data_IF_946864056781
#
_entry.id   IF_946864056781
#
_cell.length_a   1.000
_cell.length_b   1.000
_cell.length_c   1.000
_cell.angle_alpha   90.00
_cell.angle_beta   90.00
_cell.angle_gamma   90.00
#
_symmetry.space_group_name_H-M   'P 1'
#
loop_
_entity.id
_entity.type
_entity.pdbx_description
1 polymer ?
#
# COMPACT_ATOMS: atom_id res chain seq x y z
N UNK A 1 2.44 27.13 22.50
CA UNK A 1 3.03 25.76 22.11
C UNK A 1 3.18 26.31 21.01
N UNK A 2 4.17 26.30 20.05
CA UNK A 2 4.40 26.25 18.59
C UNK A 2 3.82 24.83 18.08
N UNK A 3 3.64 25.30 16.77
CA UNK A 3 2.65 24.80 15.55
C UNK A 3 3.75 23.16 15.81
N UNK A 4 3.43 21.99 15.56
CA UNK A 4 4.71 20.73 15.37
C UNK A 4 4.82 20.85 13.99
N UNK A 5 6.47 20.36 13.94
CA UNK A 5 7.20 20.42 12.43
C UNK A 5 7.33 18.58 12.58
N UNK A 6 7.00 18.39 11.39
CA UNK A 6 7.15 16.94 10.77
C UNK A 6 8.03 17.20 9.39
N UNK A 7 8.79 15.89 9.49
CA UNK A 7 10.03 15.34 8.44
C UNK A 7 9.34 14.26 7.96
N UNK A 8 8.70 14.73 6.34
CA UNK A 8 8.23 13.41 5.34
C UNK A 8 9.48 12.90 4.43
N UNK A 9 9.00 11.39 4.45
CA UNK A 9 10.17 10.63 3.93
C UNK A 9 9.27 9.92 2.57
N UNK A 10 9.93 10.59 1.39
CA UNK A 10 9.64 9.93 0.45
C UNK A 10 10.98 9.62 -0.53
N UNK A 11 11.20 8.40 -0.64
CA UNK A 11 11.91 7.91 -1.49
C UNK A 11 11.19 7.64 -2.94
N UNK A 12 10.35 7.46 -3.35
CA UNK A 12 9.36 7.40 -4.61
C UNK A 12 8.46 8.84 -4.52
N UNK A 13 8.19 9.04 -5.71
CA UNK A 13 7.55 10.50 -5.97
C UNK A 13 5.64 9.83 -5.95
N UNK A 14 5.55 10.45 -4.15
CA UNK A 14 4.25 10.11 -3.42
C UNK A 14 3.90 11.27 -2.54
N UNK A 15 2.72 11.37 -2.32
CA UNK A 15 2.34 11.97 -0.86
C UNK A 15 2.28 13.81 -1.16
N UNK A 16 1.81 14.03 -2.24
CA UNK A 16 1.77 15.84 -2.46
C UNK A 16 0.88 15.96 -1.43
N UNK A 17 -0.37 14.89 -1.89
CA UNK A 17 -1.54 15.66 -0.99
C UNK A 17 -1.66 15.70 0.36
N UNK A 18 -0.73 14.20 1.05
CA UNK A 18 -0.52 14.42 2.53
C UNK A 18 0.69 15.72 2.75
N UNK A 19 1.56 15.80 1.97
CA UNK A 19 2.12 17.28 2.28
C UNK A 19 1.18 18.35 2.60
N UNK A 20 0.24 18.82 1.30
CA UNK A 20 -0.55 19.70 1.04
C UNK A 20 -1.61 19.49 2.23
N UNK A 21 -2.30 18.52 3.05
CA UNK A 21 -3.12 18.29 3.90
C UNK A 21 -2.24 18.83 5.48
N UNK A 22 -0.64 18.03 5.57
CA UNK A 22 -0.28 18.47 6.91
C UNK A 22 0.11 19.84 6.68
N UNK A 23 0.39 20.83 5.46
CA UNK A 23 0.88 22.33 5.57
C UNK A 23 -0.76 23.26 5.62
N UNK A 24 -1.64 22.64 5.41
CA UNK A 24 -3.40 22.89 6.04
C UNK A 24 -3.42 23.17 7.17
N UNK A 25 -2.84 22.19 8.15
CA UNK A 25 -3.04 22.50 9.51
C UNK A 25 -2.12 23.31 10.20
N UNK A 26 -1.32 23.82 9.36
CA UNK A 26 -0.08 25.33 9.78
C UNK A 26 0.99 24.92 10.40
N UNK A 27 1.49 22.85 10.14
CA UNK A 27 2.46 22.61 10.83
C UNK A 27 3.38 23.29 9.68
N UNK A 28 4.95 22.95 10.28
CA UNK A 28 6.11 22.90 9.54
C UNK A 28 6.29 21.31 9.04
N UNK A 29 6.62 21.92 7.21
CA UNK A 29 6.70 20.20 7.11
C UNK A 29 7.65 20.28 6.06
N UNK A 30 9.01 19.46 6.26
CA UNK A 30 10.34 19.54 5.58
C UNK A 30 9.98 17.82 5.21
N UNK A 31 10.51 17.85 3.64
CA UNK A 31 10.51 16.80 3.38
C UNK A 31 11.93 16.07 2.66
N UNK A 32 12.44 14.67 3.00
CA UNK A 32 13.50 14.13 2.44
C UNK A 32 13.27 13.58 1.46
N UNK A 33 13.64 13.14 0.26
CA UNK A 33 13.55 12.36 -1.01
C UNK A 33 14.81 12.35 -1.61
N UNK A 34 14.81 11.23 -2.57
CA UNK A 34 16.27 11.00 -3.56
C UNK A 34 16.12 11.93 -4.20
N UNK A 35 17.91 12.13 -4.60
CA UNK A 35 18.07 13.18 -5.88
C UNK A 35 17.28 12.71 -6.84
N UNK A 36 17.11 11.36 -7.19
CA UNK A 36 17.04 11.66 -9.03
C UNK A 36 15.07 11.51 -8.93
N UNK A 37 14.78 12.46 -7.80
CA UNK A 37 13.39 12.74 -7.85
C UNK A 37 13.38 14.48 -7.38
N UNK A 38 14.14 15.40 -8.10
CA UNK A 38 14.25 16.42 -7.47
C UNK A 38 13.74 17.44 -8.85
N UNK A 39 13.32 16.81 -9.88
CA UNK A 39 12.62 17.12 -11.01
C UNK A 39 11.17 16.99 -11.08
N UNK A 40 10.88 16.01 -10.03
CA UNK A 40 9.35 16.09 -9.72
C UNK A 40 8.57 17.19 -9.30
N UNK A 41 7.22 17.15 -9.89
CA UNK A 41 6.48 18.22 -9.48
C UNK A 41 6.17 18.50 -8.15
N UNK A 42 6.91 18.39 -6.85
CA UNK A 42 6.54 18.12 -5.28
C UNK A 42 5.50 19.26 -5.23
N UNK A 43 4.64 19.09 -4.22
CA UNK A 43 3.80 20.33 -3.84
C UNK A 43 5.06 21.05 -2.91
N UNK A 44 5.67 22.12 -3.64
CA UNK A 44 6.56 22.72 -3.29
C UNK A 44 6.04 23.91 -2.27
N UNK A 45 4.75 24.35 -2.24
CA UNK A 45 4.08 25.26 -2.10
C UNK A 45 3.91 24.74 -0.68
N UNK A 46 3.68 23.60 -0.31
CA UNK A 46 3.30 23.21 0.92
C UNK A 46 4.43 22.91 1.95
N UNK A 47 5.68 23.37 1.42
CA UNK A 47 7.20 22.40 2.08
C UNK A 47 7.90 24.02 2.26
N UNK A 48 8.30 24.13 4.00
CA UNK A 48 9.00 24.72 4.13
C UNK A 48 10.17 24.31 3.67
N UNK A 49 11.18 23.11 3.71
CA UNK A 49 12.13 22.76 2.64
C UNK A 49 12.03 21.65 2.36
N UNK A 50 12.96 21.14 1.28
CA UNK A 50 13.27 20.02 1.35
C UNK A 50 14.45 19.52 0.48
N UNK A 51 15.04 18.78 1.66
CA UNK A 51 16.29 17.66 1.54
C UNK A 51 16.69 16.35 0.56
N UNK A 52 17.37 16.43 -0.49
CA UNK A 52 17.71 15.33 -1.03
C UNK A 52 19.13 14.57 -0.48
N UNK A 53 18.69 13.22 -0.79
CA UNK A 53 19.69 12.06 -0.04
C UNK A 53 20.27 11.51 -1.88
N UNK A 54 21.69 11.63 -1.98
CA UNK A 54 22.17 10.84 -3.23
C UNK A 54 22.12 9.28 -2.37
N UNK A 55 21.83 8.66 -3.95
CA UNK A 55 21.96 7.39 -3.53
C UNK A 55 22.73 6.99 -4.05
N UNK A 56 22.94 5.27 -3.80
CA UNK A 56 24.11 5.23 -4.32
C UNK A 56 23.37 3.97 -5.52
N UNK A 57 24.60 2.88 -6.00
CA UNK A 57 24.37 2.08 -7.21
C UNK A 57 23.09 1.65 -8.02
N UNK A 58 22.27 1.40 -6.61
CA UNK A 58 21.07 0.14 -6.67
C UNK A 58 20.15 1.23 -6.00
N UNK A 59 20.03 2.40 -6.10
CA UNK A 59 19.03 3.12 -5.60
C UNK A 59 18.56 3.29 -4.30
N UNK A 60 19.51 2.78 -3.36
CA UNK A 60 19.16 2.96 -1.87
C UNK A 60 20.02 3.73 -0.85
N UNK A 61 19.22 4.23 -0.01
CA UNK A 61 20.34 5.10 1.05
C UNK A 61 20.78 4.84 1.69
N UNK A 62 22.18 5.26 2.20
CA UNK A 62 22.92 5.04 3.31
C UNK A 62 22.43 5.14 4.52
N UNK A 63 21.60 5.20 5.24
CA UNK A 63 21.15 5.50 6.61
C UNK A 63 22.14 6.17 7.78
N UNK A 64 23.03 5.39 8.11
CA UNK A 64 24.21 6.49 8.39
C UNK A 64 24.20 8.06 8.26
N UNK A 65 24.21 8.25 6.65
CA UNK A 65 24.39 9.80 6.38
C UNK A 65 23.28 10.26 6.27
N UNK A 66 22.34 9.73 5.92
CA UNK A 66 20.75 10.34 6.47
C UNK A 66 20.98 10.62 8.05
N UNK A 67 21.33 9.91 8.36
CA UNK A 67 21.23 10.34 9.88
C UNK A 67 22.39 11.19 10.46
N UNK A 68 23.38 11.19 10.04
CA UNK A 68 24.70 12.31 10.19
C UNK A 68 23.62 13.91 9.37
N UNK A 69 23.12 13.49 8.38
CA UNK A 69 23.09 15.03 7.95
C UNK A 69 21.20 15.60 8.39
N UNK A 70 20.53 14.33 8.99
CA UNK A 70 19.76 14.74 10.08
C UNK A 70 20.32 15.50 10.93
N UNK A 71 20.90 15.05 12.06
CA UNK A 71 21.29 15.61 13.14
C UNK A 71 22.20 16.97 12.69
N UNK A 72 22.78 17.16 12.17
CA UNK A 72 23.19 18.76 11.46
C UNK A 72 21.84 19.20 10.97
N UNK A 73 20.98 19.01 10.79
CA UNK A 73 19.16 19.63 10.73
C UNK A 73 19.07 20.24 11.90
N UNK A 74 18.94 18.78 12.43
CA UNK A 74 18.41 19.48 13.77
C UNK A 74 18.97 20.43 14.90
N UNK A 75 20.13 20.78 14.35
CA UNK A 75 20.86 22.18 15.30
C UNK A 75 20.02 23.37 15.33
N UNK A 76 19.57 23.16 14.01
CA UNK A 76 18.26 24.62 13.69
C UNK A 76 16.88 24.35 13.74
N UNK A 77 16.48 23.12 13.16
CA UNK A 77 15.13 23.14 12.72
C UNK A 77 14.91 21.90 13.82
N UNK A 78 13.80 22.20 14.61
CA UNK A 78 13.04 20.97 15.43
C UNK A 78 12.48 20.16 14.56
N UNK A 79 12.31 18.55 14.69
CA UNK A 79 11.65 18.22 14.07
C UNK A 79 10.56 17.11 15.69
N UNK A 80 9.27 17.26 15.10
CA UNK A 80 8.82 16.49 16.23
C UNK A 80 7.73 15.27 15.99
N UNK A 81 7.98 14.63 14.34
CA UNK A 81 7.18 13.81 13.98
C UNK A 81 7.95 13.46 12.65
N UNK A 82 8.17 11.85 12.40
CA UNK A 82 8.85 11.71 11.51
C UNK A 82 7.61 10.72 10.52
N UNK A 83 7.74 10.65 9.47
CA UNK A 83 6.02 10.14 8.64
C UNK A 83 6.60 9.64 7.02
N UNK A 84 6.99 8.36 6.64
CA UNK A 84 7.20 7.48 5.80
C UNK A 84 5.87 7.59 4.78
N UNK A 85 6.04 8.17 3.91
CA UNK A 85 4.87 8.26 3.08
C UNK A 85 4.49 7.17 1.62
N UNK A 86 6.10 6.24 1.61
CA UNK A 86 5.83 4.87 0.64
C UNK A 86 6.09 3.82 1.92
N UNK A 87 5.83 2.77 1.02
CA UNK A 87 6.17 1.26 1.97
C UNK A 87 7.49 1.41 1.94
N UNK A 88 8.31 1.56 1.09
CA UNK A 88 9.70 1.64 1.19
C UNK A 88 10.71 2.42 2.21
N UNK A 89 9.82 3.50 3.02
CA UNK A 89 10.25 4.57 3.54
C UNK A 89 9.47 4.44 4.99
N UNK A 90 8.95 3.15 5.31
CA UNK A 90 8.58 2.84 6.78
C UNK A 90 9.69 2.40 7.84
N UNK A 91 10.37 1.47 6.86
CA UNK A 91 12.21 1.00 7.93
C UNK A 91 13.26 2.05 8.08
N UNK A 92 13.06 3.14 7.25
CA UNK A 92 13.95 4.36 7.01
C UNK A 92 13.41 5.18 8.38
N UNK A 93 12.58 5.66 8.14
CA UNK A 93 11.29 6.39 9.33
C UNK A 93 11.19 5.96 10.44
N UNK A 94 11.28 4.66 10.80
CA UNK A 94 11.81 3.83 11.87
C UNK A 94 12.72 3.95 12.48
N UNK A 95 13.98 3.68 11.91
CA UNK A 95 15.52 3.92 12.09
C UNK A 95 15.56 5.45 12.68
N UNK A 96 15.20 6.31 11.82
CA UNK A 96 15.78 7.82 12.30
C UNK A 96 14.58 7.97 13.89
N UNK A 97 13.01 7.64 13.87
CA UNK A 97 12.96 7.76 14.81
C UNK A 97 13.35 7.30 16.12
N UNK A 98 14.08 5.92 16.15
CA UNK A 98 14.93 5.46 17.46
C UNK A 98 16.23 6.22 17.33
N UNK A 99 16.83 6.21 16.35
CA UNK A 99 18.16 7.20 16.34
C UNK A 99 18.23 8.21 17.24
N UNK A 100 17.05 9.14 16.70
CA UNK A 100 16.54 10.39 17.75
C UNK A 100 15.41 10.39 18.43
N UNK A 101 14.89 9.32 19.27
CA UNK A 101 14.20 9.17 20.07
C UNK A 101 13.06 10.26 19.83
N UNK A 102 12.59 10.44 18.38
CA UNK A 102 11.05 10.94 17.87
C UNK A 102 9.63 9.58 18.04
N UNK A 103 9.01 10.19 18.83
CA UNK A 103 7.87 9.41 18.39
C UNK A 103 7.03 8.51 17.61
N UNK A 104 6.68 7.62 17.78
CA UNK A 104 6.42 6.73 16.46
C UNK A 104 6.53 5.23 16.54
N UNK A 105 6.65 4.64 15.82
CA UNK A 105 6.79 3.63 15.21
C UNK A 105 7.62 3.23 15.11
N UNK A 106 8.46 1.94 15.69
CA UNK A 106 10.06 2.36 15.84
C UNK A 106 9.96 0.58 14.75
N UNK A 107 11.36 0.31 14.68
CA UNK A 107 12.02 -0.98 13.68
C UNK A 107 10.95 -2.11 13.88
N UNK A 108 11.17 -2.48 15.36
CA UNK A 108 9.96 -3.81 15.73
C UNK A 108 8.68 -3.88 14.75
N UNK A 109 8.08 -2.70 15.31
CA UNK A 109 6.79 -2.56 15.03
C UNK A 109 6.36 -2.55 13.10
N UNK A 110 7.58 -1.89 12.87
CA UNK A 110 7.50 -1.19 11.60
C UNK A 110 7.54 -2.80 10.31
N UNK A 111 8.10 -3.51 10.53
CA UNK A 111 8.13 -4.52 9.97
C UNK A 111 7.01 -5.73 9.78
N UNK A 112 6.01 -5.93 10.75
CA UNK A 112 5.03 -6.08 10.43
C UNK A 112 4.11 -5.13 9.57
N UNK A 113 4.67 -4.22 9.13
CA UNK A 113 4.02 -3.29 7.57
C UNK A 113 4.72 -3.55 6.76
N UNK A 114 5.81 -4.01 6.80
CA UNK A 114 6.72 -4.14 5.52
C UNK A 114 7.05 -5.50 5.41
N UNK A 115 7.81 -6.45 6.15
CA UNK A 115 8.04 -7.61 6.29
C UNK A 115 6.94 -8.86 5.91
N UNK A 116 6.61 -9.36 4.68
CA UNK A 116 5.66 -10.25 4.69
C UNK A 116 5.78 -11.69 6.17
N UNK A 117 6.97 -11.93 5.89
CA UNK A 117 7.54 -13.41 7.42
C UNK A 117 7.22 -12.63 8.62
N UNK A 118 7.24 -11.52 8.86
CA UNK A 118 6.82 -10.93 10.18
C UNK A 118 5.17 -11.01 9.77
N UNK A 119 4.71 -10.42 8.97
CA UNK A 119 2.88 -10.02 9.12
C UNK A 119 2.55 -11.37 8.92
N UNK A 120 3.13 -12.49 9.00
CA UNK A 120 2.64 -14.21 8.45
C UNK A 120 2.93 -14.52 10.02
N UNK A 121 4.18 -14.26 10.91
CA UNK A 121 4.44 -15.21 12.10
C UNK A 121 3.45 -13.89 13.08
N UNK A 122 3.07 -13.00 13.04
CA UNK A 122 2.44 -12.41 14.00
C UNK A 122 1.10 -12.00 13.99
N UNK A 123 0.65 -12.34 12.58
CA UNK A 123 -1.05 -12.86 12.70
C UNK A 123 -1.65 -14.34 13.05
N UNK A 124 -0.29 -14.64 12.22
CA UNK A 124 -0.55 -16.79 12.94
C UNK A 124 -1.03 -16.58 14.86
N UNK A 125 0.22 -15.87 15.33
CA UNK A 125 0.32 -15.76 16.96
C UNK A 125 -1.23 -15.23 17.18
N UNK A 126 -1.32 -13.56 16.66
CA UNK A 126 -2.69 -13.41 16.71
C UNK A 126 -4.24 -14.01 16.81
N UNK A 127 -3.80 -15.44 15.84
CA UNK A 127 -4.63 -16.11 15.81
C UNK A 127 -5.22 -15.69 14.54
N UNK A 128 -5.21 -14.88 13.68
CA UNK A 128 -5.64 -14.55 12.09
C UNK A 128 -5.52 -15.36 11.23
N UNK A 129 -6.19 -15.65 10.28
CA UNK A 129 -6.01 -16.66 9.50
C UNK A 129 -5.00 -16.46 8.26
N UNK A 130 -3.98 -17.10 8.61
CA UNK A 130 -2.83 -16.55 7.00
C UNK A 130 -2.88 -17.92 6.11
N UNK A 131 -2.60 -18.28 4.97
CA UNK A 131 -1.83 -19.14 4.23
C UNK A 131 -0.73 -19.97 4.90
N UNK A 132 -0.79 -21.43 4.99
CA UNK A 132 0.21 -22.07 5.04
C UNK A 132 1.65 -21.38 4.76
N UNK A 133 2.68 -21.33 5.78
CA UNK A 133 3.48 -20.74 5.28
C UNK A 133 5.22 -21.66 5.98
N UNK A 134 6.20 -21.37 5.29
CA UNK A 134 7.52 -21.12 6.39
C UNK A 134 7.93 -20.02 5.44
N UNK A 135 9.45 -19.69 6.70
CA UNK A 135 11.04 -19.22 6.23
C UNK A 135 11.31 -20.32 5.25
N UNK A 136 12.46 -19.48 4.49
CA UNK A 136 13.70 -20.41 3.72
C UNK A 136 14.66 -20.45 4.27
N UNK A 137 15.20 -20.63 6.35
CA UNK A 137 16.36 -20.14 6.66
C UNK A 137 16.78 -21.67 6.91
N UNK A 138 15.93 -23.12 7.25
CA UNK A 138 16.63 -23.96 7.69
C UNK A 138 15.81 -25.22 6.83
N UNK A 139 16.61 -26.15 6.30
CA UNK A 139 15.99 -27.02 5.00
C UNK A 139 15.33 -28.21 5.70
N UNK A 140 15.73 -28.14 7.00
CA UNK A 140 14.14 -29.25 7.72
C UNK A 140 13.20 -28.78 7.62
N UNK A 141 13.13 -27.14 8.00
CA UNK A 141 11.53 -26.80 8.13
C UNK A 141 10.79 -26.92 6.65
N UNK A 142 12.00 -25.93 5.74
CA UNK A 142 10.97 -26.39 4.24
C UNK A 142 10.72 -27.46 3.70
N UNK A 143 11.64 -28.99 4.09
CA UNK A 143 10.99 -30.24 3.66
C UNK A 143 9.95 -30.70 4.59
N UNK A 144 9.71 -30.01 5.55
CA UNK A 144 8.76 -30.70 6.62
C UNK A 144 7.41 -29.67 6.03
N UNK A 145 7.37 -28.08 5.54
CA UNK A 145 6.46 -27.50 4.94
C UNK A 145 6.33 -28.31 3.29
N UNK A 146 6.84 -28.36 2.63
CA UNK A 146 6.53 -29.10 1.69
C UNK A 146 5.82 -30.76 1.63
N UNK A 147 6.33 -31.47 2.57
CA UNK A 147 5.87 -32.61 2.57
C UNK A 147 4.72 -32.90 3.81
N UNK A 148 3.82 -31.64 4.49
CA UNK A 148 2.57 -31.40 5.13
C UNK A 148 1.51 -30.73 4.15
N UNK A 149 2.29 -29.84 3.41
CA UNK A 149 1.32 -28.40 2.76
C UNK A 149 0.60 -29.15 1.50
N UNK A 150 -0.25 -29.23 0.78
CA UNK A 150 -0.50 -29.59 -0.56
C UNK A 150 -0.03 -28.07 -1.21
N UNK A 151 0.76 -28.55 -2.25
CA UNK A 151 0.93 -27.75 -3.68
C UNK A 151 -0.64 -27.44 -4.43
N UNK A 152 -0.52 -26.15 -5.21
CA UNK A 152 0.82 -25.45 -5.53
C UNK A 152 0.93 -24.04 -4.41
N UNK A 153 2.05 -23.80 -4.56
CA UNK A 153 2.57 -22.52 -3.48
C UNK A 153 3.22 -21.66 -3.93
N UNK A 154 3.31 -20.43 -3.46
CA UNK A 154 4.17 -19.24 -3.94
C UNK A 154 5.20 -19.06 -3.16
N UNK A 155 6.39 -18.74 -4.06
CA UNK A 155 7.64 -18.27 -3.38
C UNK A 155 7.44 -16.47 -3.66
N UNK A 156 8.22 -15.71 -2.38
CA UNK A 156 7.81 -14.82 -2.78
C UNK A 156 8.57 -13.83 -1.62
N UNK A 157 9.45 -12.90 -2.53
CA UNK A 157 10.35 -11.56 -1.24
C UNK A 157 9.20 -11.11 -0.20
N UNK A 158 9.88 -10.98 1.05
CA UNK A 158 9.13 -10.68 2.05
C UNK A 158 9.27 -8.79 1.42
N UNK A 159 10.04 -8.33 1.16
CA UNK A 159 10.03 -6.81 1.64
C UNK A 159 9.82 -5.79 0.46
N UNK A 160 8.96 -6.86 -1.20
CA UNK A 160 8.67 -6.15 -2.24
C UNK A 160 7.65 -5.63 -2.41
N UNK A 161 6.81 -5.38 -3.14
CA UNK A 161 5.71 -4.95 -3.56
C UNK A 161 4.69 -5.12 -5.11
N UNK A 162 3.47 -5.16 -5.45
CA UNK A 162 2.84 -5.40 -6.29
C UNK A 162 3.50 -6.50 -7.52
N UNK A 163 3.29 -7.50 -6.47
CA UNK A 163 3.67 -8.77 -6.94
C UNK A 163 5.12 -9.47 -7.40
N UNK A 164 5.49 -8.47 -7.32
CA UNK A 164 7.04 -8.51 -8.09
C UNK A 164 8.23 -9.69 -7.40
N UNK A 165 8.51 -10.29 -8.46
CA UNK A 165 9.35 -11.43 -7.78
C UNK A 165 9.11 -12.64 -7.18
N UNK A 166 7.58 -12.91 -7.49
CA UNK A 166 6.22 -14.23 -6.89
C UNK A 166 6.69 -15.27 -7.94
N UNK A 167 7.00 -16.53 -7.33
CA UNK A 167 6.59 -17.38 -8.24
C UNK A 167 6.07 -18.43 -7.69
N UNK A 168 5.26 -19.20 -8.32
CA UNK A 168 4.17 -20.17 -8.70
C UNK A 168 4.98 -21.41 -8.30
N UNK A 169 4.60 -22.16 -7.47
CA UNK A 169 5.97 -23.47 -7.77
C UNK A 169 4.75 -24.87 -6.90
N UNK A 170 4.90 -26.10 -8.25
CA UNK A 170 3.81 -27.62 -8.49
C UNK A 170 4.29 -28.31 -7.89
N UNK A 171 6.04 -28.68 -7.45
CA UNK A 171 6.42 -29.66 -6.91
C UNK A 171 7.77 -29.21 -5.66
N UNK A 172 7.58 -30.42 -4.54
CA UNK A 172 8.93 -30.16 -4.04
C UNK A 172 10.58 -29.97 -4.49
N UNK A 173 10.26 -31.04 -5.76
CA UNK A 173 11.56 -30.37 -6.96
C UNK A 173 11.96 -29.27 -7.26
N UNK A 174 10.41 -28.66 -7.49
CA UNK A 174 10.75 -27.44 -8.37
C UNK A 174 10.92 -25.99 -7.36
N UNK A 175 10.44 -26.62 -5.98
CA UNK A 175 10.90 -25.62 -4.57
C UNK A 175 12.56 -25.56 -4.94
N UNK A 176 12.81 -26.84 -4.38
CA UNK A 176 14.54 -26.87 -3.76
C UNK A 176 15.26 -26.44 -5.16
N UNK A 177 14.71 -26.52 -6.54
CA UNK A 177 15.46 -26.61 -7.88
C UNK A 177 14.97 -24.39 -7.79
N UNK A 178 14.39 -23.89 -7.46
CA UNK A 178 14.30 -22.67 -7.38
C UNK A 178 15.35 -21.77 -6.21
N UNK A 179 15.30 -22.81 -5.19
CA UNK A 179 16.10 -22.45 -3.79
C UNK A 179 17.19 -22.33 -3.88
N UNK A 180 17.85 -23.06 -4.61
CA UNK A 180 18.98 -23.04 -5.53
C UNK A 180 19.58 -21.77 -6.14
N UNK A 181 18.36 -21.77 -7.25
CA UNK A 181 18.83 -20.23 -8.08
C UNK A 181 18.96 -18.83 -7.32
N UNK A 182 17.65 -18.94 -6.13
CA UNK A 182 17.80 -17.66 -5.01
C UNK A 182 19.76 -18.17 -4.10
N UNK A 183 20.43 -19.00 -3.95
CA UNK A 183 21.21 -19.42 -3.33
C UNK A 183 21.27 -18.34 -1.79
N UNK A 184 22.51 -17.37 -1.71
CA UNK A 184 22.40 -16.83 -0.52
C UNK A 184 21.77 -15.81 -0.47
N UNK A 185 20.68 -15.77 -1.30
CA UNK A 185 19.39 -14.34 -1.37
C UNK A 185 18.17 -15.18 -1.01
N UNK A 186 18.30 -16.54 -0.75
CA UNK A 186 16.74 -17.25 0.20
C UNK A 186 16.27 -16.52 1.44
N UNK A 187 16.77 -16.27 2.05
CA UNK A 187 16.44 -15.66 3.24
C UNK A 187 15.72 -13.99 3.38
N UNK A 188 15.98 -13.49 2.00
CA UNK A 188 14.65 -13.02 1.42
C UNK A 188 13.61 -13.00 0.87
N UNK A 189 12.94 -14.76 1.13
CA UNK A 189 12.16 -14.73 0.54
C UNK A 189 11.21 -15.70 1.65
N UNK A 190 9.73 -16.15 1.40
CA UNK A 190 9.16 -16.84 2.15
C UNK A 190 8.27 -17.63 1.14
N UNK A 191 7.99 -18.87 1.49
CA UNK A 191 6.96 -20.18 0.73
C UNK A 191 5.60 -19.88 1.42
N UNK A 192 4.40 -19.88 0.76
CA UNK A 192 3.22 -19.99 1.17
C UNK A 192 2.16 -20.95 0.59
N UNK A 193 1.48 -21.50 0.96
CA UNK A 193 0.39 -22.35 0.33
C UNK A 193 -0.31 -21.38 -0.74
N UNK A 194 -0.78 -21.76 -1.79
CA UNK A 194 -1.30 -20.69 -2.99
C UNK A 194 -2.74 -20.90 -2.56
N UNK A 195 -3.48 -19.85 -2.54
CA UNK A 195 -5.05 -20.01 -2.22
C UNK A 195 -5.49 -19.51 -3.65
N UNK A 196 -6.01 -19.83 -4.03
CA UNK A 196 -7.21 -19.26 -5.29
C UNK A 196 -8.44 -18.75 -4.77
N UNK A 197 -8.33 -17.90 -4.85
CA UNK A 197 -9.50 -16.52 -4.52
C UNK A 197 -9.90 -15.37 -5.16
N UNK A 198 -10.77 -14.49 -4.74
CA UNK A 198 -11.15 -13.12 -4.73
C UNK A 198 -10.34 -12.26 -4.00
N UNK A 199 -9.59 -11.42 -4.13
CA UNK A 199 -8.95 -10.99 -3.23
C UNK A 199 -9.73 -9.49 -2.91
N UNK A 200 -9.33 -8.77 -1.77
CA UNK A 200 -9.99 -7.88 -1.25
C UNK A 200 -9.07 -6.89 -0.57
N UNK A 201 -9.68 -5.71 -0.59
CA UNK A 201 -8.67 -4.46 0.29
C UNK A 201 -9.21 -3.80 1.36
N UNK A 202 -8.67 -3.49 2.37
CA UNK A 202 -9.45 -2.61 3.50
C UNK A 202 -8.37 -1.32 3.55
N UNK A 203 -9.16 -0.04 2.88
CA UNK A 203 -8.37 0.79 3.31
C UNK A 203 -8.77 1.95 4.46
N UNK A 204 -7.85 2.82 5.63
CA UNK A 204 -8.25 2.60 6.65
C UNK A 204 -7.38 3.72 7.32
N UNK A 205 -8.15 4.29 8.49
CA UNK A 205 -7.32 5.19 9.16
C UNK A 205 -7.67 4.75 10.89
N UNK A 206 -6.25 4.77 11.37
CA UNK A 206 -6.20 4.38 12.75
C UNK A 206 -5.41 5.55 13.60
N UNK A 207 -6.44 5.94 14.47
CA UNK A 207 -5.80 6.90 15.66
C UNK A 207 -6.01 6.41 17.35
N UNK A 208 -5.12 6.02 17.94
CA UNK A 208 -4.78 5.79 19.84
C UNK A 208 -5.20 4.40 19.42
N UNK A 209 -4.84 3.46 18.53
CA UNK A 209 -4.96 1.89 18.35
C UNK A 209 -6.38 1.11 17.47
N UNK A 210 -7.26 2.63 17.62
CA UNK A 210 -7.98 2.19 16.89
C UNK A 210 -8.93 2.54 15.48
N UNK A 211 -9.14 1.38 14.62
CA UNK A 211 -9.72 1.93 13.55
C UNK A 211 -10.89 3.23 13.34
N UNK A 212 -10.71 4.06 12.94
CA UNK A 212 -11.78 5.19 12.89
C UNK A 212 -12.33 5.49 11.87
N UNK A 213 -11.86 4.85 10.72
CA UNK A 213 -12.85 4.92 9.27
C UNK A 213 -12.52 3.82 8.70
N UNK A 214 -12.54 2.95 7.98
CA UNK A 214 -12.68 2.09 6.88
C UNK A 214 -13.10 1.55 5.56
N UNK A 215 -13.05 1.60 4.67
CA UNK A 215 -13.39 0.90 3.58
C UNK A 215 -13.46 0.01 2.84
N UNK A 216 -14.21 -1.32 2.16
CA UNK A 216 -14.31 -2.51 1.62
C UNK A 216 -14.21 -2.44 0.53
N UNK A 217 -13.09 -2.82 -0.25
CA UNK A 217 -13.02 -3.16 -1.96
C UNK A 217 -12.68 -4.44 -2.06
N UNK A 218 -13.31 -5.04 -3.77
CA UNK A 218 -12.78 -6.15 -3.86
C UNK A 218 -11.94 -5.75 -5.42
N UNK A 219 -11.32 -6.50 -5.84
CA UNK A 219 -10.10 -6.08 -6.88
C UNK A 219 -11.41 -6.89 -7.63
N UNK A 220 -11.56 -6.77 -8.98
CA UNK A 220 -12.54 -7.30 -10.04
C UNK A 220 -11.32 -8.06 -10.84
N UNK A 221 -10.61 -8.09 -10.66
CA UNK A 221 -9.37 -9.09 -10.86
C UNK A 221 -8.37 -9.03 -10.24
N UNK A 222 -7.43 -10.63 -10.26
CA UNK A 222 -6.97 -10.20 -8.58
C UNK A 222 -5.41 -9.93 -9.16
N UNK A 223 -4.33 -9.01 -7.82
CA UNK A 223 -3.31 -8.27 -8.50
C UNK A 223 -2.45 -9.45 -9.09
N UNK A 224 -2.41 -10.24 -8.50
CA UNK A 224 -1.38 -11.58 -9.32
C UNK A 224 -1.69 -11.88 -10.94
N UNK A 225 -2.81 -11.82 -11.25
CA UNK A 225 -3.19 -12.06 -12.76
C UNK A 225 -3.18 -10.97 -13.20
N UNK A 226 -3.39 -9.63 -12.82
CA UNK A 226 -2.92 -8.71 -13.79
C UNK A 226 -1.76 -7.78 -14.10
N UNK A 227 -0.90 -8.29 -12.88
CA UNK A 227 0.76 -8.25 -12.92
C UNK A 227 1.45 -9.56 -13.82
N UNK A 228 0.77 -10.38 -13.60
CA UNK A 228 1.61 -11.56 -14.63
C UNK A 228 0.96 -11.96 -16.20
N UNK A 229 -0.25 -11.39 -15.83
CA UNK A 229 -1.82 -11.46 -17.12
C UNK A 229 -1.21 -10.55 -17.85
N UNK A 230 -0.72 -9.03 -17.50
CA UNK A 230 -0.74 -7.67 -18.15
C UNK A 230 -2.21 -7.61 -18.36
N UNK A 231 -3.28 -7.72 -17.52
CA UNK A 231 -4.63 -7.61 -17.10
C UNK A 231 -4.78 -5.99 -17.01
N UNK A 232 -6.08 -5.94 -17.04
CA UNK A 232 -6.49 -4.15 -16.32
C UNK A 232 -6.92 -4.47 -14.80
N UNK A 233 -6.16 -3.37 -14.64
CA UNK A 233 -6.36 -3.36 -12.81
C UNK A 233 -8.10 -2.50 -12.73
N UNK A 234 -8.36 -3.36 -11.92
CA UNK A 234 -10.50 -2.92 -11.56
C UNK A 234 -10.34 -2.84 -9.85
N UNK A 235 -10.73 -2.13 -9.28
CA UNK A 235 -11.23 -2.43 -8.25
C UNK A 235 -12.84 -1.76 -7.45
N UNK A 236 -13.79 -2.00 -6.67
CA UNK A 236 -14.84 -1.25 -6.57
C UNK A 236 -15.53 -1.71 -4.91
N UNK A 237 -16.02 -0.70 -5.02
CA UNK A 237 -16.67 -1.14 -2.97
C UNK A 237 -17.37 -2.18 -2.85
N UNK A 238 -17.41 -2.65 -1.74
CA UNK A 238 -18.11 -3.74 -1.81
C UNK A 238 -19.64 -3.59 -1.60
N UNK A 239 -20.64 -4.59 -1.57
CA UNK A 239 -22.04 -4.25 -0.84
C UNK A 239 -21.78 -3.53 0.67
N UNK A 240 -22.41 -2.35 1.30
CA UNK A 240 -22.52 -2.12 2.62
C UNK A 240 -23.23 -3.47 3.26
N UNK A 241 -22.94 -3.30 4.72
CA UNK A 241 -23.85 -4.03 5.88
C UNK A 241 -23.70 -5.64 5.07
N UNK A 242 -22.77 -5.94 4.34
CA UNK A 242 -22.94 -7.53 3.52
C UNK A 242 -22.05 -8.37 4.31
N UNK A 243 -22.40 -9.70 4.46
CA UNK A 243 -21.27 -10.27 5.42
C UNK A 243 -20.06 -9.88 4.98
N UNK A 244 -19.29 -10.24 3.94
CA UNK A 244 -18.01 -10.23 3.45
C UNK A 244 -17.23 -8.85 4.14
N UNK A 245 -18.07 -7.60 3.79
CA UNK A 245 -17.69 -6.41 4.90
C UNK A 245 -17.15 -6.62 6.12
N UNK A 246 -18.35 -6.86 6.56
CA UNK A 246 -18.44 -6.72 8.47
C UNK A 246 -17.44 -7.88 8.72
N UNK A 247 -17.63 -9.02 7.99
CA UNK A 247 -16.23 -9.67 7.97
C UNK A 247 -14.84 -9.24 8.03
N UNK A 248 -14.38 -8.55 7.21
CA UNK A 248 -13.36 -7.88 6.71
C UNK A 248 -12.60 -6.80 7.53
N UNK A 249 -13.71 -5.47 8.17
CA UNK A 249 -13.52 -5.22 9.00
C UNK A 249 -13.19 -5.44 10.07
N UNK A 250 -13.67 -6.70 10.64
CA UNK A 250 -13.39 -7.24 11.81
C UNK A 250 -12.06 -7.64 11.90
N UNK A 251 -11.87 -8.37 10.92
CA UNK A 251 -10.14 -9.04 10.50
C UNK A 251 -9.44 -7.75 10.51
N UNK A 252 -9.52 -6.82 9.42
CA UNK A 252 -8.56 -5.82 9.54
C UNK A 252 -8.15 -4.89 10.92
N UNK A 253 -9.22 -4.81 11.88
CA UNK A 253 -9.69 -4.36 13.25
C UNK A 253 -8.64 -5.29 13.82
N UNK A 254 -8.52 -6.85 13.69
CA UNK A 254 -8.11 -7.32 14.88
C UNK A 254 -5.85 -7.50 13.87
N UNK A 255 -5.75 -7.19 12.78
CA UNK A 255 -4.46 -7.06 12.12
C UNK A 255 -4.35 -5.82 12.58
N UNK A 256 -4.61 -4.87 12.48
CA UNK A 256 -4.13 -3.56 12.69
C UNK A 256 -4.03 -3.32 14.49
N UNK A 257 -4.26 -3.99 15.30
CA UNK A 257 -4.26 -4.27 17.03
C UNK A 257 -3.43 -4.90 16.95
N UNK A 258 -3.55 -6.39 16.21
CA UNK A 258 -2.00 -6.74 16.70
C UNK A 258 -0.77 -6.38 16.16
N UNK A 259 -0.77 -5.91 14.87
CA UNK A 259 0.53 -5.49 14.85
C UNK A 259 0.92 -4.03 15.13
N UNK A 260 0.18 -3.85 16.20
CA UNK A 260 0.47 -2.70 17.10
C UNK A 260 0.27 -1.00 16.45
N UNK A 261 -0.56 -1.40 15.55
CA UNK A 261 -0.81 0.27 14.89
C UNK A 261 -1.54 1.20 15.85
N UNK A 262 -1.06 2.04 15.77
CA UNK A 262 -1.34 3.34 17.05
C UNK A 262 -2.46 4.62 15.72
N UNK A 263 -1.17 4.92 14.82
CA UNK A 263 -1.68 6.18 14.14
C UNK A 263 -0.92 5.86 12.90
N UNK A 264 -1.77 5.62 11.93
CA UNK A 264 -1.69 5.85 10.22
C UNK A 264 -2.84 5.48 9.20
N UNK A 265 -2.64 6.09 7.92
CA UNK A 265 -3.35 5.06 7.07
C UNK A 265 -2.93 3.94 6.96
N UNK A 266 -3.98 2.61 6.95
CA UNK A 266 -3.38 1.56 6.36
C UNK A 266 -4.20 0.96 5.15
N UNK A 267 -3.64 0.13 4.52
CA UNK A 267 -4.36 -0.81 3.11
C UNK A 267 -3.86 -2.03 3.45
N UNK A 268 -4.77 -2.90 3.29
CA UNK A 268 -5.02 -4.01 4.27
C UNK A 268 -5.49 -5.24 2.87
N UNK A 269 -5.09 -6.14 2.44
CA UNK A 269 -5.36 -7.37 1.80
C UNK A 269 -5.45 -8.63 2.07
N UNK A 270 -6.62 -9.17 1.70
CA UNK A 270 -7.74 -10.35 2.14
C UNK A 270 -7.86 -10.91 0.61
N UNK A 271 -7.68 -12.58 1.13
CA UNK A 271 -8.23 -13.45 0.21
C UNK A 271 -9.52 -14.00 0.63
N UNK A 272 -10.67 -14.42 -0.12
CA UNK A 272 -11.68 -15.29 -0.04
C UNK A 272 -11.41 -16.31 -0.74
N UNK A 273 -10.96 -17.90 -0.26
CA UNK A 273 -11.04 -18.87 -0.73
C UNK A 273 -12.39 -18.99 -1.67
N UNK A 274 -12.27 -19.81 -2.88
CA UNK A 274 -13.73 -19.85 -3.21
C UNK A 274 -14.13 -21.13 -3.22
N UNK A 275 -13.43 -22.51 -2.44
CA UNK A 275 -13.98 -23.40 -2.31
C UNK A 275 -14.87 -23.25 -0.63
N UNK A 276 -14.04 -22.67 0.20
CA UNK A 276 -14.45 -22.62 1.65
C UNK A 276 -14.94 -21.63 2.21
N UNK A 277 -14.96 -20.18 1.03
CA UNK A 277 -15.50 -18.66 1.85
C UNK A 277 -14.86 -18.50 2.71
N UNK A 278 -13.94 -19.05 3.08
CA UNK A 278 -12.67 -18.39 4.07
C UNK A 278 -12.16 -17.34 3.72
N UNK A 279 -11.71 -16.17 4.53
CA UNK A 279 -11.11 -14.93 3.85
C UNK A 279 -9.28 -15.26 5.32
N UNK A 280 -8.67 -14.98 4.51
CA UNK A 280 -7.38 -15.33 4.80
C UNK A 280 -6.62 -13.68 4.56
N UNK A 281 -5.86 -13.25 5.66
CA UNK A 281 -4.89 -12.29 5.34
C UNK A 281 -3.63 -12.78 4.92
N UNK A 282 -3.61 -11.44 3.91
CA UNK A 282 -2.59 -11.31 2.77
C UNK A 282 -1.04 -10.18 2.74
N UNK A 283 -1.75 -9.20 2.81
CA UNK A 283 -0.44 -8.20 3.47
C UNK A 283 -1.48 -7.05 4.24
N UNK A 284 -0.45 -5.77 4.62
CA UNK A 284 -0.95 -4.54 5.17
C UNK A 284 0.17 -4.14 5.34
N UNK A 285 0.27 -2.66 4.88
CA UNK A 285 0.91 -1.66 5.18
C UNK A 285 0.76 0.07 6.11
N UNK A 286 1.68 0.34 6.46
CA UNK A 286 1.37 1.45 7.37
C UNK A 286 0.95 2.86 6.25
N UNK A 287 0.54 2.79 5.07
CA UNK A 287 0.18 4.36 4.30
C UNK A 287 -0.85 3.86 3.33
N UNK A 288 -1.12 5.14 2.71
CA UNK A 288 -2.67 5.25 1.41
C UNK A 288 -2.49 3.77 0.76
N UNK A 289 -3.50 3.36 0.04
CA UNK A 289 -3.15 2.21 -1.30
C UNK A 289 -2.73 3.18 -2.53
N UNK A 290 -1.69 2.08 -2.96
CA UNK A 290 -1.40 2.64 -4.86
C UNK A 290 -2.39 2.25 -5.48
N UNK A 291 -2.21 3.10 -7.14
CA UNK A 291 -2.67 2.68 -7.86
C UNK A 291 -4.21 3.45 -7.81
N UNK A 292 -4.39 4.55 -7.33
CA UNK A 292 -5.37 5.65 -6.97
C UNK A 292 -6.57 5.41 -6.07
N UNK A 293 -6.20 4.39 -5.29
CA UNK A 293 -7.45 3.85 -4.92
C UNK A 293 -7.92 4.78 -3.37
N UNK A 294 -7.08 5.67 -2.83
CA UNK A 294 -7.39 6.69 -2.15
C UNK A 294 -8.16 8.20 -2.90
N UNK A 295 -8.50 7.74 -4.19
CA UNK A 295 -9.18 8.65 -4.82
C UNK A 295 -10.75 8.26 -4.92
N UNK A 296 -10.51 6.66 -5.44
CA UNK A 296 -11.67 5.78 -5.39
C UNK A 296 -12.43 6.08 -3.66
N UNK A 297 -11.69 5.64 -2.76
CA UNK A 297 -12.60 5.63 -1.84
C UNK A 297 -12.62 7.25 -1.29
N UNK A 298 -12.19 8.29 -1.18
CA UNK A 298 -12.60 9.88 -1.59
C UNK A 298 -13.85 10.11 -2.73
N UNK A 299 -14.09 9.34 -3.19
CA UNK A 299 -14.91 9.75 -4.46
C UNK A 299 -16.40 8.85 -3.99
N UNK A 300 -16.60 7.72 -3.10
CA UNK A 300 -17.50 6.95 -2.16
C UNK A 300 -17.83 7.89 -1.10
N UNK A 301 -16.69 7.97 -0.24
CA UNK A 301 -17.11 8.35 0.93
C UNK A 301 -17.26 9.86 1.34
N UNK A 302 -15.77 10.65 0.59
CA UNK A 302 -15.72 11.73 1.03
C UNK A 302 -14.67 12.15 1.85
N UNK A 303 -14.22 11.20 1.94
CA UNK A 303 -12.44 11.29 3.28
C UNK A 303 -11.80 10.96 1.81
N UNK A 304 -10.75 11.67 2.12
CA UNK A 304 -9.48 11.85 1.42
C UNK A 304 -8.39 11.62 2.21
N UNK A 305 -7.61 10.17 1.99
CA UNK A 305 -7.05 9.03 2.94
C UNK A 305 -5.75 10.20 3.33
N UNK A 306 -5.28 10.86 2.15
CA UNK A 306 -4.23 11.55 2.93
C UNK A 306 -4.15 12.87 3.55
N UNK A 307 -5.24 13.46 2.82
CA UNK A 307 -5.50 14.63 3.90
C UNK A 307 -5.79 14.71 5.30
N UNK A 308 -6.62 13.13 5.65
CA UNK A 308 -7.22 12.72 6.60
C UNK A 308 -5.86 12.14 7.77
N UNK A 309 -5.43 11.66 6.87
CA UNK A 309 -3.71 10.91 7.87
C UNK A 309 -2.74 12.00 8.39
N UNK A 310 -3.16 13.23 6.95
CA UNK A 310 -1.99 14.25 7.70
C UNK A 310 -2.76 15.31 9.14
N UNK A 311 -4.47 15.13 8.99
CA UNK A 311 -4.60 15.66 10.67
C UNK A 311 -4.49 14.51 11.34
N UNK A 312 -4.76 13.71 11.36
CA UNK A 312 -4.44 12.67 12.27
C UNK A 312 -3.07 12.81 12.71
N UNK A 313 -2.26 13.07 12.24
CA UNK A 313 -0.52 12.89 12.52
C UNK A 313 -0.65 14.02 13.04
N UNK A 314 -1.27 15.08 13.17
CA UNK A 314 -0.98 16.60 13.47
C UNK A 314 -1.86 16.77 14.38
N UNK A 315 -3.00 16.01 14.97
CA UNK A 315 -3.74 15.73 16.49
C UNK A 315 -2.93 15.22 17.11
N UNK A 316 -2.43 14.42 16.89
CA UNK A 316 -1.23 13.30 17.60
C UNK A 316 -0.34 14.24 18.13
N UNK A 317 0.18 15.26 17.76
CA UNK A 317 1.55 15.94 17.59
C UNK A 317 1.16 17.27 18.67
N UNK A 318 -0.07 17.78 18.32
CA UNK A 318 -0.89 18.84 19.32
C UNK A 318 -1.46 18.20 20.25
N UNK A 319 -2.03 19.13 21.02
CA UNK A 319 -2.89 18.63 22.15
C UNK A 319 -4.59 18.63 21.76
N UNK A 320 -4.88 18.65 20.20
CA UNK A 320 -6.07 18.41 20.01
C UNK A 320 -6.62 16.84 19.45
N UNK A 321 -7.79 16.62 19.71
CA UNK A 321 -8.48 15.92 18.99
C UNK A 321 -8.96 15.85 17.68
N UNK A 322 -8.80 14.61 16.74
CA UNK A 322 -8.86 14.34 15.25
C UNK A 322 -10.59 14.17 15.60
N UNK A 323 -10.88 14.75 14.43
CA UNK A 323 -12.31 14.62 14.44
C UNK A 323 -12.67 13.82 12.67
N UNK A 324 -12.99 13.27 12.33
CA UNK A 324 -13.23 12.70 10.94
C UNK A 324 -14.55 13.20 10.19
N UNK A 325 -14.20 13.54 9.08
CA UNK A 325 -15.03 14.21 8.11
C UNK A 325 -16.48 13.53 7.93
N UNK A 326 -17.62 14.03 7.82
CA UNK A 326 -18.68 13.01 7.38
C UNK A 326 -18.53 12.34 6.45
N UNK A 327 -18.87 11.29 6.77
CA UNK A 327 -18.84 10.10 5.65
C UNK A 327 -20.10 10.46 4.76
N UNK A 328 -19.75 9.92 3.43
CA UNK A 328 -20.56 9.51 2.47
C UNK A 328 -21.11 8.17 2.57
N UNK A 329 -21.95 7.27 1.97
CA UNK A 329 -22.21 5.78 1.47
C UNK A 329 -22.80 5.15 0.18
N UNK A 330 -21.71 6.65 -0.76
CA UNK A 330 -21.70 6.01 -2.27
C UNK A 330 -20.71 5.03 -2.79
N UNK A 331 -21.08 4.24 -3.46
CA UNK A 331 -20.38 3.33 -4.63
C UNK A 331 -19.53 4.00 -5.21
N UNK A 332 -18.42 3.61 -5.66
CA UNK A 332 -17.22 3.99 -6.14
C UNK A 332 -16.33 2.69 -7.47
N UNK A 333 -16.26 3.00 -8.28
CA UNK A 333 -14.90 1.99 -8.54
C UNK A 333 -13.74 2.46 -9.56
N UNK A 334 -12.84 2.01 -9.76
CA UNK A 334 -11.87 2.14 -10.40
C UNK A 334 -11.51 1.43 -11.41
N UNK A 335 -10.32 2.13 -12.28
CA UNK A 335 -10.10 1.14 -13.57
C UNK A 335 -8.76 1.81 -14.02
N UNK A 336 -7.57 1.29 -14.34
CA UNK A 336 -6.62 1.23 -14.81
C UNK A 336 -5.93 0.60 -15.64
N UNK A 337 -5.26 0.85 -16.89
CA UNK A 337 -4.41 0.45 -17.61
C UNK A 337 -3.52 0.97 -18.42
N UNK A 338 -2.59 0.38 -18.53
CA UNK A 338 -1.19 0.71 -19.51
C UNK A 338 -2.21 0.91 -20.65
N UNK A 339 -1.83 1.45 -21.69
CA UNK A 339 -1.72 2.18 -22.99
C UNK A 339 -0.80 2.16 -24.36
N UNK A 340 -1.07 1.83 -25.21
CA UNK A 340 -0.02 1.96 -26.35
C UNK A 340 0.03 3.42 -26.84
N UNK A 341 -0.99 4.40 -26.43
CA UNK A 341 -1.20 5.99 -26.52
C UNK A 341 -0.58 6.61 -25.71
N UNK A 342 0.61 7.16 -25.85
CA UNK A 342 1.54 7.92 -24.88
C UNK A 342 0.84 9.03 -24.14
N UNK A 343 -0.72 9.79 -24.77
CA UNK A 343 -1.49 10.83 -23.75
C UNK A 343 -2.99 9.93 -24.32
N UNK A 344 -3.50 8.72 -23.91
CA UNK A 344 -4.97 8.69 -24.53
C UNK A 344 -6.00 9.57 -24.49
N UNK A 345 -6.91 9.53 -25.16
CA UNK A 345 -8.00 10.66 -25.38
C UNK A 345 -9.24 9.87 -25.07
N UNK A 346 -9.47 9.90 -23.83
CA UNK A 346 -10.60 9.56 -23.01
C UNK A 346 -11.81 10.33 -23.32
N UNK A 347 -12.05 11.33 -23.88
CA UNK A 347 -13.38 11.45 -23.96
C UNK A 347 -14.56 11.44 -24.63
N UNK A 348 -14.17 10.06 -25.02
CA UNK A 348 -15.48 9.07 -25.31
C UNK A 348 -16.15 8.30 -24.09
N UNK A 349 -15.29 8.47 -23.03
CA UNK A 349 -16.20 8.03 -21.85
C UNK A 349 -16.34 9.37 -21.18
N UNK A 350 -17.83 9.25 -21.65
CA UNK A 350 -19.17 10.16 -21.32
C UNK A 350 -20.52 10.07 -19.45
N UNK A 351 -20.24 9.21 -19.34
CA UNK A 351 -20.85 8.61 -18.12
C UNK A 351 -21.08 9.67 -17.19
N UNK A 352 -22.10 10.54 -16.69
CA UNK A 352 -21.93 11.25 -15.82
C UNK A 352 -21.47 10.64 -14.09
N UNK A 353 -21.43 9.62 -14.19
CA UNK A 353 -20.95 8.92 -12.70
C UNK A 353 -19.41 8.87 -13.24
N UNK A 354 -18.51 9.42 -14.09
CA UNK A 354 -17.02 9.90 -13.85
C UNK A 354 -16.94 10.79 -12.93
N UNK A 355 -15.87 10.62 -12.60
CA UNK A 355 -15.93 11.65 -11.01
C UNK A 355 -14.45 11.86 -11.22
N UNK A 356 -13.59 10.90 -11.50
CA UNK A 356 -11.78 11.29 -11.82
C UNK A 356 -11.53 10.72 -12.96
N UNK A 357 -10.61 11.40 -13.85
CA UNK A 357 -9.72 10.86 -14.53
C UNK A 357 -8.84 11.43 -14.45
N UNK A 358 -7.43 9.93 -14.99
CA UNK A 358 -5.75 9.96 -14.90
C UNK A 358 -5.44 10.95 -16.01
N UNK A 359 -4.79 12.36 -16.07
CA UNK A 359 -5.05 13.13 -16.77
C UNK A 359 -2.97 13.18 -16.72
N UNK A 360 -2.20 12.80 -15.81
CA UNK A 360 -1.04 13.36 -15.49
C UNK A 360 -0.17 12.41 -15.28
N UNK A 361 0.23 11.09 -16.33
CA UNK A 361 0.68 9.92 -16.28
C UNK A 361 0.40 9.65 -18.09
N UNK A 362 1.72 9.79 -18.31
CA UNK A 362 2.10 8.57 -20.13
C UNK A 362 1.81 7.21 -19.76
N UNK A 363 1.08 6.66 -21.14
CA UNK A 363 0.65 5.78 -21.05
C UNK A 363 0.02 5.08 -19.97
N UNK A 364 -1.31 5.82 -19.62
CA UNK A 364 -2.12 4.89 -18.66
C UNK A 364 -3.38 5.95 -19.12
N UNK A 365 -4.09 5.41 -19.06
CA UNK A 365 -5.76 5.39 -18.66
C UNK A 365 -6.53 5.18 -17.15
N UNK A 366 -7.19 5.68 -16.51
CA UNK A 366 -7.84 5.87 -15.44
C UNK A 366 -8.98 6.32 -15.59
N UNK A 367 -9.77 5.95 -14.89
CA UNK A 367 -11.47 6.63 -14.59
C UNK A 367 -11.76 5.98 -12.94
N UNK A 368 -12.47 6.75 -12.55
CA UNK A 368 -13.08 6.58 -11.33
C UNK A 368 -14.52 6.78 -11.61
N UNK A 369 -15.60 5.66 -11.37
CA UNK A 369 -16.80 6.26 -11.25
C UNK A 369 -17.52 6.06 -10.05
N UNK A 370 -18.86 7.23 -9.67
CA UNK A 370 -19.29 6.99 -8.54
C UNK A 370 -21.06 6.52 -8.90
N UNK A 371 -21.38 5.97 -7.80
CA UNK A 371 -23.13 5.80 -7.94
C UNK A 371 -23.56 5.45 -6.69
N UNK A 372 -24.63 5.88 -6.56
CA UNK A 372 -24.94 5.13 -5.42
C UNK A 372 -25.62 3.94 -5.80
N UNK A 373 -26.02 3.36 -6.57
CA UNK A 373 -25.95 1.87 -6.70
C UNK A 373 -24.78 1.11 -6.98
N UNK A 374 -24.50 0.21 -6.44
CA UNK A 374 -22.99 -0.54 -7.04
C UNK A 374 -23.16 -1.01 -7.98
N UNK A 375 -24.69 -2.08 -8.45
CA UNK A 375 -24.55 -2.41 -10.02
C UNK A 375 -24.22 -1.29 -11.02
N UNK A 376 -24.44 -0.39 -11.25
CA UNK A 376 -24.30 0.75 -12.06
C UNK A 376 -22.67 0.84 -12.32
N UNK A 377 -22.17 1.02 -10.97
CA UNK A 377 -20.68 0.70 -10.96
C UNK A 377 -19.90 -0.23 -11.58
N UNK A 378 -20.48 -1.71 -11.24
CA UNK A 378 -20.13 -2.77 -11.95
C UNK A 378 -20.51 -2.99 -13.61
N UNK A 379 -21.69 -2.12 -14.06
CA UNK A 379 -21.84 -2.29 -15.38
C UNK A 379 -21.15 -1.32 -16.20
N UNK A 380 -20.55 -0.19 -16.04
CA UNK A 380 -19.55 1.08 -16.09
C UNK A 380 -18.33 0.52 -16.07
N UNK A 381 -17.56 -0.19 -15.10
CA UNK A 381 -16.25 -1.24 -15.13
C UNK A 381 -15.98 -2.24 -16.44
N UNK A 382 -17.36 -3.00 -16.46
CA UNK A 382 -16.89 -3.79 -17.63
C UNK A 382 -17.61 -3.47 -18.62
N UNK A 383 -17.99 -2.51 -19.06
CA UNK A 383 -18.22 -1.28 -20.05
C UNK A 383 -16.57 -1.08 -20.68
N UNK A 384 -16.31 -0.52 -19.75
CA UNK A 384 -14.81 0.36 -19.77
C UNK A 384 -13.85 -0.83 -19.98
N UNK A 385 -13.69 -1.57 -19.34
CA UNK A 385 -12.92 -3.23 -19.24
C UNK A 385 -13.07 -3.41 -20.72
N UNK A 386 -13.91 -3.28 -21.31
CA UNK A 386 -14.34 -4.02 -22.57
C UNK A 386 -13.34 -3.04 -23.75
N UNK A 387 -13.97 -1.49 -23.51
CA UNK A 387 -13.60 -0.78 -24.67
C UNK A 387 -11.71 -0.27 -24.54
N UNK A 388 -11.00 -0.56 -23.11
CA UNK A 388 -10.04 -0.36 -22.71
C UNK A 388 -9.03 -1.32 -23.49
N UNK A 389 -9.52 -2.57 -23.30
CA UNK A 389 -9.14 -4.09 -24.11
C UNK A 389 -9.01 -3.71 -25.04
N UNK A 390 -9.98 -3.01 -25.92
CA UNK A 390 -9.92 -2.53 -27.35
C UNK A 390 -9.33 -1.77 -27.69
N UNK A 391 -9.27 -0.86 -27.80
CA UNK A 391 -8.83 0.13 -28.24
C UNK A 391 -7.42 0.96 -27.50
N UNK A 392 -7.41 0.94 -25.95
CA UNK A 392 -6.35 1.46 -25.73
C UNK A 392 -5.19 0.71 -25.14
N UNK A 393 -5.73 -0.92 -24.79
CA UNK A 393 -4.81 -1.35 -23.58
C UNK A 393 -3.40 -2.16 -24.36
N UNK A 394 -2.30 -2.28 -23.34
CA UNK A 394 -1.04 -2.64 -23.61
C UNK A 394 -0.99 -3.40 -22.60
N UNK A 395 -0.04 -4.82 -22.49
CA UNK A 395 0.84 -5.26 -21.93
C UNK A 395 2.49 -5.00 -21.52
N UNK A 396 2.64 -4.96 -20.58
CA UNK A 396 4.06 -4.53 -20.38
C UNK A 396 4.95 -6.00 -19.62
N UNK A 397 6.06 -6.29 -19.90
CA UNK A 397 6.42 -7.28 -18.89
C UNK A 397 6.62 -6.87 -17.55
N UNK A 398 6.29 -7.78 -16.24
CA UNK A 398 5.97 -7.31 -14.98
C UNK A 398 7.14 -6.61 -14.68
N UNK A 399 7.67 -5.61 -14.66
CA UNK A 399 9.25 -4.85 -13.86
C UNK A 399 9.57 -6.02 -13.01
N UNK A 400 11.00 -5.94 -13.19
CA UNK A 400 12.17 -6.67 -11.83
C UNK A 400 12.20 -6.14 -10.77
N UNK A 401 11.72 -4.84 -10.62
CA UNK A 401 11.96 -4.33 -9.22
C UNK A 401 10.61 -2.94 -9.52
N UNK A 402 10.34 -2.39 -7.98
CA UNK A 402 9.01 -1.77 -8.11
C UNK A 402 9.21 -0.44 -9.31
N UNK A 403 8.38 0.12 -9.73
CA UNK A 403 8.10 1.27 -10.63
C UNK A 403 7.88 2.76 -9.83
N UNK A 404 9.10 3.83 -9.91
CA UNK A 404 8.70 4.89 -8.81
C UNK A 404 7.58 5.73 -9.94
#
# INVERSE_FOLDING_TARGET
MGKPSFLCIASYFKGNDFLRGMKSTGATVYLVTSKKLEHKPWAREALDDIFYVQQGPENEWNMEDVAAGLAWLMRSKKIDRIVALDDFDVEKAAFLREHFRIPGMGQTTSRHFRDKLAMRIEARDAGIKVPAFSDLFHDADIARFASTVPAPWIVKPRGQASATGMKKIHSAEELWAHLETLGGERHHFLVEQFKPGDVYHVDALSEGGKVVFARVSQYLDTPFDVAHGGGIFRSAIVPFGSSDEKKLLKMNAEVMKAFGMQHSASHTEFIKNRETGEFYFLETSCRVGGAHLAEMVEAASGVNLWYEWARLEEAVAAPEKYKLPKIRDDYAGIIVSLTRQEWPDTSQFNDPEIVWRLEDKDHHIGLIVRSPRRERVIELLDDYAQRVQRDYHASAPAPDKPTS
#
